data_IF_945292700928
#
_entry.id   IF_945292700928
#
_cell.length_a   1.000
_cell.length_b   1.000
_cell.length_c   1.000
_cell.angle_alpha   90.00
_cell.angle_beta   90.00
_cell.angle_gamma   90.00
#
_symmetry.space_group_name_H-M   'P 1'
#
loop_
_entity.id
_entity.type
_entity.pdbx_description
1 polymer ?
#
# COMPACT_ATOMS: atom_id res chain seq x y z
N UNK A 1 48.08 -6.29 -5.40
CA UNK A 1 48.40 -7.01 -6.71
C UNK A 1 48.92 -8.52 -5.82
N UNK A 2 49.82 -7.61 -4.74
CA UNK A 2 50.15 -9.04 -3.84
C UNK A 2 49.12 -10.01 -2.97
N UNK A 3 47.88 -9.86 -2.50
CA UNK A 3 46.79 -10.51 -2.22
C UNK A 3 46.28 -11.53 -3.38
N UNK A 4 46.02 -10.83 -4.61
CA UNK A 4 45.79 -12.00 -5.63
C UNK A 4 46.61 -13.06 -5.79
N UNK A 5 48.04 -12.54 -5.65
CA UNK A 5 49.34 -13.61 -5.99
C UNK A 5 48.59 -14.83 -4.64
N UNK A 6 48.89 -14.10 -3.52
CA UNK A 6 49.07 -15.30 -2.43
C UNK A 6 47.40 -16.15 -2.55
N UNK A 7 46.66 -15.40 -3.03
CA UNK A 7 45.25 -16.52 -2.90
C UNK A 7 45.37 -17.44 -4.28
N UNK A 8 45.65 -17.38 -5.36
CA UNK A 8 46.05 -18.11 -6.18
C UNK A 8 47.37 -19.86 -5.86
N UNK A 9 48.83 -18.77 -5.21
CA UNK A 9 49.30 -19.77 -4.47
C UNK A 9 49.15 -20.59 -3.44
N UNK A 10 47.57 -20.03 -2.74
CA UNK A 10 47.19 -20.98 -1.81
C UNK A 10 46.24 -21.99 -2.33
N UNK A 11 46.05 -21.64 -3.60
CA UNK A 11 44.44 -22.23 -4.00
C UNK A 11 45.69 -23.57 -4.81
N UNK A 12 46.15 -23.31 -5.28
CA UNK A 12 47.66 -23.88 -6.00
C UNK A 12 47.51 -25.10 -5.23
N UNK A 13 48.19 -24.48 -3.68
CA UNK A 13 48.84 -25.54 -2.69
C UNK A 13 47.66 -26.44 -2.57
N UNK A 14 46.40 -25.91 -2.26
CA UNK A 14 45.55 -26.79 -1.96
C UNK A 14 44.96 -27.79 -2.99
N UNK A 15 45.55 -27.73 -4.15
CA UNK A 15 45.06 -28.60 -5.15
C UNK A 15 46.32 -29.50 -5.47
N UNK A 16 47.50 -29.21 -5.63
CA UNK A 16 48.44 -29.97 -6.12
C UNK A 16 49.54 -30.51 -5.26
N UNK A 17 48.75 -29.96 -3.57
CA UNK A 17 50.44 -29.88 -3.03
C UNK A 17 51.41 -29.57 -2.54
N UNK A 18 51.62 -28.43 -4.07
CA UNK A 18 53.26 -27.89 -4.53
C UNK A 18 53.53 -26.56 -3.82
N UNK A 19 54.36 -26.47 -2.54
CA UNK A 19 54.52 -24.78 -2.63
C UNK A 19 55.15 -23.84 -3.81
N UNK A 20 53.99 -22.95 -4.34
CA UNK A 20 54.87 -21.94 -5.40
C UNK A 20 55.27 -20.96 -4.12
N UNK A 21 56.33 -19.71 -5.19
CA UNK A 21 56.74 -18.58 -4.74
C UNK A 21 56.11 -17.59 -5.65
N UNK A 22 55.94 -16.30 -5.00
CA UNK A 22 55.35 -14.92 -5.90
C UNK A 22 56.32 -14.79 -7.15
N UNK A 23 57.35 -15.03 -7.23
CA UNK A 23 58.03 -15.27 -8.91
C UNK A 23 58.02 -16.18 -9.58
N UNK A 24 56.83 -17.20 -8.74
CA UNK A 24 57.26 -18.55 -10.11
C UNK A 24 56.41 -17.85 -10.96
N UNK A 25 56.76 -18.12 -12.45
CA UNK A 25 56.29 -18.34 -13.53
C UNK A 25 54.77 -18.77 -13.72
N UNK A 26 54.67 -19.58 -13.08
CA UNK A 26 53.15 -20.14 -13.19
C UNK A 26 52.10 -19.46 -12.33
N UNK A 27 52.57 -18.46 -11.37
CA UNK A 27 51.78 -17.63 -10.40
C UNK A 27 51.37 -16.57 -11.13
N UNK A 28 52.56 -16.15 -12.40
CA UNK A 28 52.13 -14.96 -13.42
C UNK A 28 51.16 -15.27 -14.84
N UNK A 29 51.27 -16.52 -15.04
CA UNK A 29 50.26 -17.32 -15.93
C UNK A 29 48.75 -17.09 -15.25
N UNK A 30 48.72 -18.05 -14.06
CA UNK A 30 47.57 -18.00 -13.50
C UNK A 30 46.88 -16.69 -13.05
N UNK A 31 48.01 -15.93 -13.01
CA UNK A 31 47.22 -14.23 -12.80
C UNK A 31 46.90 -13.78 -14.08
N UNK A 32 47.73 -13.73 -15.25
CA UNK A 32 47.18 -13.47 -16.59
C UNK A 32 45.97 -13.89 -17.19
N UNK A 33 45.38 -15.64 -16.84
CA UNK A 33 44.54 -16.49 -17.18
C UNK A 33 43.44 -16.03 -16.31
N UNK A 34 43.14 -15.79 -15.49
CA UNK A 34 41.92 -15.59 -13.75
C UNK A 34 42.18 -14.13 -15.15
N UNK A 35 42.66 -12.97 -14.79
CA UNK A 35 42.81 -11.40 -15.17
C UNK A 35 41.70 -11.46 -16.65
N UNK A 36 41.79 -12.66 -17.58
CA UNK A 36 41.58 -12.51 -18.93
C UNK A 36 39.72 -13.44 -18.51
N UNK A 37 39.96 -14.97 -17.78
CA UNK A 37 38.59 -14.83 -17.43
C UNK A 37 37.58 -13.67 -16.36
N UNK A 38 37.75 -13.30 -15.97
CA UNK A 38 37.60 -12.20 -15.39
C UNK A 38 36.66 -11.39 -16.34
N UNK A 39 37.79 -10.41 -16.88
CA UNK A 39 37.31 -9.93 -18.29
C UNK A 39 36.72 -10.07 -19.22
N UNK A 40 36.39 -11.79 -19.61
CA UNK A 40 35.39 -12.16 -20.40
C UNK A 40 34.20 -12.29 -19.76
N UNK A 41 34.25 -12.61 -18.33
CA UNK A 41 33.01 -12.82 -17.39
C UNK A 41 32.16 -11.30 -17.80
N UNK A 42 33.20 -9.92 -16.96
CA UNK A 42 32.89 -9.11 -16.88
C UNK A 42 31.79 -8.37 -18.20
N UNK A 43 32.50 -8.78 -19.23
CA UNK A 43 32.28 -8.06 -20.58
C UNK A 43 30.83 -8.95 -21.31
N UNK A 44 30.62 -10.40 -20.61
CA UNK A 44 29.93 -10.90 -20.90
C UNK A 44 28.32 -10.12 -20.93
N UNK A 45 27.66 -10.36 -22.15
CA UNK A 45 26.21 -9.73 -22.43
C UNK A 45 25.12 -10.02 -21.32
N UNK A 46 25.33 -11.75 -21.18
CA UNK A 46 24.76 -12.19 -20.19
C UNK A 46 24.69 -11.72 -18.63
N UNK A 47 25.67 -11.48 -18.27
CA UNK A 47 25.80 -10.52 -17.05
C UNK A 47 25.31 -9.42 -17.01
N UNK A 48 25.60 -8.64 -17.71
CA UNK A 48 25.25 -6.95 -17.73
C UNK A 48 23.48 -7.32 -18.05
N UNK A 49 23.45 -8.39 -19.09
CA UNK A 49 21.54 -8.45 -18.99
C UNK A 49 21.33 -8.61 -17.38
N UNK A 50 21.52 -10.14 -16.49
CA UNK A 50 21.16 -10.30 -15.30
C UNK A 50 21.26 -9.47 -14.13
N UNK A 51 22.39 -8.08 -14.14
CA UNK A 51 22.80 -7.09 -13.74
C UNK A 51 21.40 -6.27 -13.61
N UNK A 52 21.20 -6.15 -14.66
CA UNK A 52 20.24 -5.29 -15.49
C UNK A 52 19.00 -5.71 -15.02
N UNK A 53 18.20 -7.34 -15.10
CA UNK A 53 17.42 -7.75 -14.90
C UNK A 53 16.81 -7.65 -13.43
N UNK A 54 18.02 -8.27 -12.66
CA UNK A 54 17.77 -8.26 -11.04
C UNK A 54 17.51 -6.74 -10.67
N UNK A 55 18.48 -5.80 -10.82
CA UNK A 55 17.81 -4.03 -10.71
C UNK A 55 16.18 -4.12 -10.79
N UNK A 56 15.66 -4.31 -12.09
CA UNK A 56 14.28 -3.81 -12.37
C UNK A 56 13.24 -4.92 -11.46
N UNK A 57 13.63 -6.07 -11.02
CA UNK A 57 13.10 -6.86 -10.60
C UNK A 57 13.13 -5.84 -8.55
N UNK A 58 13.90 -5.69 -8.44
CA UNK A 58 14.30 -5.03 -7.05
C UNK A 58 13.49 -3.78 -6.76
N UNK A 59 13.47 -3.02 -8.22
CA UNK A 59 12.20 -1.59 -8.46
C UNK A 59 10.98 -2.10 -8.05
N UNK A 60 10.51 -3.60 -8.91
CA UNK A 60 9.42 -3.87 -8.94
C UNK A 60 8.67 -4.50 -7.69
N UNK A 61 9.80 -4.95 -6.79
CA UNK A 61 9.45 -5.29 -5.46
C UNK A 61 9.12 -4.47 -4.66
N UNK A 62 10.10 -3.02 -4.73
CA UNK A 62 9.91 -2.12 -3.93
C UNK A 62 8.27 -1.16 -4.13
N UNK A 63 8.25 -1.22 -5.55
CA UNK A 63 7.11 -0.19 -5.64
C UNK A 63 5.61 -1.67 -5.21
N UNK A 64 6.02 -2.53 -5.30
CA UNK A 64 4.63 -3.52 -4.82
C UNK A 64 4.79 -3.63 -3.21
N UNK A 65 5.74 -3.18 -2.79
CA UNK A 65 5.61 -2.92 -1.01
C UNK A 65 4.50 -1.72 -0.88
N UNK A 66 5.04 -0.82 -1.58
CA UNK A 66 4.34 0.36 -0.98
C UNK A 66 2.78 0.63 -1.54
N UNK A 67 2.54 -0.26 -2.85
CA UNK A 67 1.95 -0.37 -3.18
C UNK A 67 0.59 -1.58 -1.43
N UNK A 68 1.37 -2.50 -1.24
CA UNK A 68 0.96 -3.37 -0.21
C UNK A 68 0.20 -2.27 1.10
N UNK A 69 1.18 -1.58 1.36
CA UNK A 69 1.06 -0.52 2.61
C UNK A 69 0.48 0.46 2.52
N UNK A 70 -0.23 0.89 0.90
CA UNK A 70 -1.21 1.98 0.54
C UNK A 70 -2.76 0.93 0.92
N UNK A 71 -2.38 -0.19 0.61
CA UNK A 71 -3.95 -1.16 0.36
C UNK A 71 -4.15 -1.12 1.57
N UNK A 72 -3.37 -1.52 2.91
CA UNK A 72 -3.48 -1.60 4.15
C UNK A 72 -3.93 -0.13 5.22
N UNK A 73 -3.72 0.90 4.35
CA UNK A 73 -4.07 2.57 4.98
C UNK A 73 -5.48 2.28 4.38
N UNK A 74 -6.18 1.90 3.37
CA UNK A 74 -7.24 1.99 2.53
C UNK A 74 -8.32 0.77 3.46
N UNK A 75 -7.62 -0.21 3.73
CA UNK A 75 -8.47 -0.79 4.61
C UNK A 75 -8.88 -0.81 5.97
N UNK A 76 -7.65 -0.42 6.81
CA UNK A 76 -8.13 0.58 7.72
C UNK A 76 -8.91 1.81 7.86
N UNK A 77 -8.93 2.76 6.95
CA UNK A 77 -9.89 3.66 6.25
C UNK A 77 -11.28 3.45 6.89
N UNK A 78 -11.44 1.96 5.68
CA UNK A 78 -12.57 1.49 5.08
C UNK A 78 -13.50 1.06 6.45
N UNK A 79 -12.54 0.04 7.32
CA UNK A 79 -12.95 -0.41 8.72
C UNK A 79 -13.53 1.04 9.45
N UNK A 80 -12.85 2.24 9.81
CA UNK A 80 -13.12 3.01 10.76
C UNK A 80 -14.69 3.66 10.44
N UNK A 81 -14.57 4.04 8.94
CA UNK A 81 -15.92 4.67 8.27
C UNK A 81 -17.43 3.15 8.70
N UNK A 82 -16.76 2.12 8.69
CA UNK A 82 -17.63 1.27 8.71
C UNK A 82 -18.42 1.25 10.29
N UNK A 83 -17.35 1.60 10.94
CA UNK A 83 -17.49 1.62 12.78
C UNK A 83 -18.30 2.90 12.84
N UNK A 84 -17.91 3.84 12.56
CA UNK A 84 -18.93 5.36 12.46
C UNK A 84 -19.87 5.09 11.60
N UNK A 85 -19.91 4.22 10.85
CA UNK A 85 -21.55 4.60 10.12
C UNK A 85 -22.34 2.94 10.98
N UNK A 86 -21.86 2.62 11.84
CA UNK A 86 -22.79 1.29 12.41
C UNK A 86 -23.21 2.25 13.80
N UNK A 87 -22.36 3.39 14.67
CA UNK A 87 -21.98 4.40 15.47
C UNK A 87 -23.33 5.02 15.29
N UNK A 88 -23.22 5.36 14.24
CA UNK A 88 -24.28 6.39 13.37
C UNK A 88 -26.28 5.33 13.38
N UNK A 89 -26.29 5.74 15.20
CA UNK A 89 -27.56 4.46 15.08
C UNK A 89 -28.49 5.11 14.46
N UNK A 90 -29.32 4.59 13.34
CA UNK A 90 -30.10 5.48 12.81
C UNK A 90 -31.37 5.16 13.83
N UNK A 91 -31.15 4.48 14.35
CA UNK A 91 -32.84 4.67 15.40
C UNK A 91 -32.48 5.16 16.48
N UNK A 92 -31.25 5.68 16.96
CA UNK A 92 -31.32 6.93 17.97
C UNK A 92 -31.51 8.36 17.01
N UNK A 93 -31.32 8.24 15.93
CA UNK A 93 -31.38 9.54 15.48
C UNK A 93 -32.99 9.56 14.86
N UNK A 94 -33.47 8.41 14.35
CA UNK A 94 -35.39 8.53 14.63
C UNK A 94 -35.62 8.88 15.67
N UNK A 95 -35.46 8.66 16.89
CA UNK A 95 -35.75 8.29 18.47
C UNK A 95 -35.80 10.19 18.51
N UNK A 96 -34.28 10.72 18.21
CA UNK A 96 -34.69 11.78 18.95
C UNK A 96 -35.41 12.86 17.71
N UNK A 97 -35.07 13.10 16.56
CA UNK A 97 -36.66 13.68 15.59
C UNK A 97 -38.05 13.21 15.77
N UNK A 98 -38.27 12.34 16.08
CA UNK A 98 -39.69 11.89 16.29
C UNK A 98 -39.91 12.38 17.98
N UNK A 99 -38.82 12.25 18.94
CA UNK A 99 -39.02 12.93 20.09
C UNK A 99 -39.26 14.40 20.41
N UNK A 100 -38.91 14.67 19.17
CA UNK A 100 -38.81 16.67 19.06
C UNK A 100 -39.54 17.20 18.35
N UNK A 101 -40.00 16.64 17.44
CA UNK A 101 -41.12 16.49 16.47
C UNK A 101 -42.76 15.99 17.75
N UNK A 102 -42.35 15.94 18.23
CA UNK A 102 -43.73 15.39 19.26
C UNK A 102 -43.64 16.73 20.09
N UNK A 103 -42.60 16.86 20.90
CA UNK A 103 -42.07 17.97 21.81
C UNK A 103 -42.76 19.44 21.18
N UNK A 104 -42.42 19.61 19.72
CA UNK A 104 -42.80 20.44 19.29
C UNK A 104 -44.23 20.51 19.07
N UNK A 105 -45.05 19.83 18.65
CA UNK A 105 -46.56 19.48 18.58
C UNK A 105 -47.15 19.88 19.67
N UNK A 106 -46.73 19.04 20.59
CA UNK A 106 -47.45 19.53 21.96
C UNK A 106 -47.06 20.86 22.72
N UNK A 107 -46.27 21.58 22.16
CA UNK A 107 -45.89 22.71 22.97
C UNK A 107 -46.81 24.00 21.98
N UNK A 108 -46.96 23.53 20.49
CA UNK A 108 -48.33 24.04 20.10
C UNK A 108 -49.35 23.72 19.66
N UNK A 109 -49.67 23.18 20.40
CA UNK A 109 -51.16 22.77 20.96
C UNK A 109 -51.66 23.83 21.40
N UNK A 110 -51.42 24.66 22.15
CA UNK A 110 -51.75 26.23 23.04
C UNK A 110 -52.45 27.14 21.93
N UNK A 111 -51.69 27.36 20.38
CA UNK A 111 -51.49 28.52 20.02
C UNK A 111 -52.87 28.37 18.79
N UNK A 112 -53.67 29.62 18.61
CA UNK A 112 -54.82 29.95 18.33
C UNK A 112 -54.89 29.15 16.89
N UNK A 113 -55.84 28.81 16.39
CA UNK A 113 -56.12 27.94 14.89
C UNK A 113 -55.40 28.49 13.66
N UNK A 114 -55.14 29.75 13.84
CA UNK A 114 -54.67 30.20 12.68
C UNK A 114 -53.07 29.32 12.20
N UNK A 115 -52.31 29.24 13.30
CA UNK A 115 -50.91 28.61 12.97
C UNK A 115 -50.93 27.33 12.46
N UNK A 116 -51.80 26.61 13.03
CA UNK A 116 -52.60 25.14 12.61
C UNK A 116 -52.34 24.88 10.77
N UNK A 117 -52.93 25.84 10.01
CA UNK A 117 -52.93 25.77 8.43
C UNK A 117 -51.08 26.16 8.54
N UNK A 118 -50.33 26.53 9.17
CA UNK A 118 -48.77 26.90 8.77
C UNK A 118 -48.27 25.55 8.97
N UNK A 119 -48.56 24.57 9.91
CA UNK A 119 -47.78 23.78 10.36
C UNK A 119 -48.42 22.25 9.62
N UNK A 120 -49.52 22.33 9.28
CA UNK A 120 -50.06 21.30 7.97
C UNK A 120 -49.20 21.16 6.75
N UNK A 121 -49.20 23.02 5.88
CA UNK A 121 -48.68 23.12 5.28
C UNK A 121 -46.81 22.79 5.26
N UNK A 122 -47.01 22.60 6.51
CA UNK A 122 -44.50 22.20 6.69
C UNK A 122 -44.67 20.95 6.61
N UNK A 123 -45.75 20.20 7.72
CA UNK A 123 -45.76 18.74 7.44
C UNK A 123 -45.85 18.12 5.71
N UNK A 124 -46.68 19.01 5.31
CA UNK A 124 -46.70 18.28 3.44
C UNK A 124 -45.73 18.26 2.58
N UNK A 125 -45.38 19.70 2.83
CA UNK A 125 -43.67 19.40 2.30
C UNK A 125 -42.78 19.05 2.66
N UNK A 126 -42.29 18.45 4.30
CA UNK A 126 -41.50 17.63 4.57
C UNK A 126 -41.69 16.19 4.23
N UNK A 127 -42.94 15.71 4.54
CA UNK A 127 -43.38 14.13 3.75
C UNK A 127 -42.73 14.09 2.01
N UNK A 128 -43.07 15.08 1.67
CA UNK A 128 -43.29 15.40 -0.10
C UNK A 128 -41.72 15.57 -0.29
N UNK A 129 -40.52 16.03 0.43
CA UNK A 129 -39.25 16.19 0.48
C UNK A 129 -38.63 14.47 0.73
N UNK A 130 -39.36 14.11 1.73
CA UNK A 130 -39.10 12.99 1.99
C UNK A 130 -38.98 11.64 0.79
N UNK A 131 -40.46 11.74 0.57
CA UNK A 131 -40.65 11.22 -0.86
C UNK A 131 -39.72 11.19 -1.61
N UNK A 132 -39.63 12.66 -2.30
CA UNK A 132 -38.42 12.79 -3.15
C UNK A 132 -37.08 11.82 -3.39
N UNK A 133 -36.02 12.81 -1.71
CA UNK A 133 -35.39 11.50 -1.51
C UNK A 133 -35.26 9.79 -1.70
N UNK A 134 -36.38 9.43 -1.26
CA UNK A 134 -36.79 8.02 -1.72
C UNK A 134 -36.75 7.43 -3.03
N UNK A 135 -37.06 8.48 -4.02
CA UNK A 135 -37.25 8.18 -5.41
C UNK A 135 -35.87 8.24 -5.88
N UNK A 136 -35.52 9.29 -5.36
CA UNK A 136 -33.90 9.50 -6.44
C UNK A 136 -32.58 8.43 -5.45
N UNK A 137 -32.97 8.00 -4.82
CA UNK A 137 -32.05 7.13 -4.01
C UNK A 137 -32.41 5.62 -4.63
N UNK A 138 -33.42 5.31 -4.60
CA UNK A 138 -33.74 3.74 -4.97
C UNK A 138 -34.27 3.90 -5.67
N UNK A 139 -33.97 4.66 -6.97
CA UNK A 139 -34.64 4.47 -8.53
C UNK A 139 -33.18 4.12 -9.31
#
# INVERSE_FOLDING_TARGET
MEDKKQAIINEYFALTGDKLTNDDPIVTLMLYFNSKAESALSNNPLNENLTKTLHEINETNVSLKKISAELESIQLNRLQIVNELSALNKAQIYKEIKENIIKDLKENKNTKPNNIYLWISLISTSISFILALKLVFWG
#
